data_IF_428816891558
#
_entry.id   IF_428816891558
#
_cell.length_a   1.000
_cell.length_b   1.000
_cell.length_c   1.000
_cell.angle_alpha   90.00
_cell.angle_beta   90.00
_cell.angle_gamma   90.00
#
_symmetry.space_group_name_H-M   'P 1'
#
loop_
_entity.id
_entity.type
_entity.pdbx_description
1 polymer ?
#
# COMPACT_ATOMS: atom_id res chain seq x y z
N UNK A 1 16.94 17.12 -21.77
CA UNK A 1 16.85 16.68 -20.48
C UNK A 1 18.05 16.10 -20.00
N UNK A 2 18.75 16.68 -18.96
CA UNK A 2 20.37 16.14 -18.20
C UNK A 2 19.89 14.97 -18.40
N UNK A 3 21.26 14.02 -18.47
CA UNK A 3 21.37 12.77 -18.72
C UNK A 3 21.67 12.21 -17.20
N UNK A 4 21.49 12.96 -16.36
CA UNK A 4 21.19 12.27 -14.50
C UNK A 4 20.23 12.67 -13.83
N UNK A 5 19.99 11.65 -12.23
CA UNK A 5 18.62 11.59 -11.85
C UNK A 5 18.99 11.95 -10.34
N UNK A 6 19.63 13.08 -10.22
CA UNK A 6 19.86 13.76 -8.78
C UNK A 6 18.66 14.53 -8.33
N UNK A 7 18.79 14.29 -7.24
CA UNK A 7 17.58 15.30 -6.29
C UNK A 7 17.66 16.83 -6.52
N UNK A 8 18.83 17.27 -7.47
CA UNK A 8 18.46 18.63 -7.99
C UNK A 8 17.50 18.33 -9.32
N UNK A 9 17.82 17.56 -10.29
CA UNK A 9 17.46 17.67 -11.60
C UNK A 9 15.51 16.91 -11.12
N UNK A 10 15.68 16.40 -9.97
CA UNK A 10 14.20 15.82 -10.05
C UNK A 10 13.59 16.91 -9.33
N UNK A 11 14.24 17.57 -8.04
CA UNK A 11 13.30 19.36 -7.88
C UNK A 11 13.13 20.06 -8.86
N UNK A 12 13.84 19.97 -9.44
CA UNK A 12 13.90 21.40 -10.79
C UNK A 12 12.43 20.95 -11.95
N UNK A 13 12.58 20.04 -12.17
CA UNK A 13 11.45 19.29 -12.55
C UNK A 13 10.67 19.31 -12.50
N UNK A 14 10.48 18.44 -11.09
CA UNK A 14 8.95 18.87 -10.53
C UNK A 14 8.15 20.08 -10.35
N UNK A 15 9.31 20.93 -9.43
CA UNK A 15 8.99 22.73 -9.32
C UNK A 15 8.12 23.44 -10.86
N UNK A 16 8.98 22.82 -11.69
CA UNK A 16 8.75 23.87 -12.89
C UNK A 16 7.20 23.04 -13.38
N UNK A 17 7.02 21.90 -13.28
CA UNK A 17 5.93 21.18 -14.05
C UNK A 17 4.37 21.96 -12.88
N UNK A 18 5.01 21.80 -11.38
CA UNK A 18 3.70 22.48 -10.68
C UNK A 18 3.80 24.27 -10.61
N UNK A 19 4.65 24.84 -10.97
CA UNK A 19 4.56 26.22 -11.42
C UNK A 19 3.89 26.62 -12.71
N UNK A 20 4.24 25.73 -13.33
CA UNK A 20 3.27 25.79 -14.81
C UNK A 20 1.90 25.07 -14.75
N UNK A 21 1.42 24.48 -13.53
CA UNK A 21 0.05 24.56 -12.77
C UNK A 21 -0.28 25.50 -12.14
N UNK A 22 0.35 26.91 -12.05
CA UNK A 22 -0.13 27.67 -10.65
C UNK A 22 -0.35 27.27 -10.15
N UNK A 23 0.35 25.99 -9.22
CA UNK A 23 -0.06 25.59 -7.79
C UNK A 23 0.84 26.74 -6.72
N UNK A 24 -0.14 27.09 -5.51
CA UNK A 24 0.02 28.00 -4.72
C UNK A 24 1.09 27.49 -3.52
N UNK A 25 2.26 27.72 -3.68
CA UNK A 25 2.96 26.95 -2.21
C UNK A 25 3.04 26.99 -1.23
N UNK A 26 1.82 28.46 -1.09
CA UNK A 26 1.20 28.70 0.35
C UNK A 26 0.74 27.82 1.11
N UNK A 27 0.16 27.46 0.50
CA UNK A 27 -1.53 26.35 0.42
C UNK A 27 -0.94 24.88 0.45
N UNK A 28 0.69 24.38 0.05
CA UNK A 28 1.37 22.92 0.17
C UNK A 28 1.31 22.35 1.78
N UNK A 29 0.98 21.48 1.29
CA UNK A 29 0.59 20.69 3.08
C UNK A 29 1.88 19.48 3.49
N UNK A 30 1.49 18.54 2.23
CA UNK A 30 1.85 17.40 2.50
C UNK A 30 2.77 16.81 1.03
N UNK A 31 3.77 15.88 1.14
CA UNK A 31 4.95 15.16 0.03
C UNK A 31 4.53 13.51 0.38
N UNK A 32 4.40 12.87 -0.47
CA UNK A 32 4.36 11.40 -0.16
C UNK A 32 6.14 11.08 -1.17
N UNK A 33 6.61 10.37 -0.87
CA UNK A 33 7.96 9.87 -1.88
C UNK A 33 7.96 8.05 -1.54
N UNK A 34 8.82 7.58 -2.33
CA UNK A 34 8.96 6.53 -2.40
C UNK A 34 10.20 6.46 -1.29
N UNK A 35 10.68 7.09 -0.48
CA UNK A 35 12.10 6.81 0.18
C UNK A 35 13.27 6.80 -0.70
N UNK A 36 13.68 6.94 -1.64
CA UNK A 36 15.06 6.77 -1.99
C UNK A 36 16.21 7.97 -1.83
N UNK A 37 17.04 7.49 -1.31
CA UNK A 37 18.19 8.90 -1.08
C UNK A 37 17.94 10.11 -1.50
N UNK A 38 18.13 9.64 -3.23
CA UNK A 38 17.64 11.12 -3.62
C UNK A 38 16.24 12.26 -3.12
N UNK A 39 15.17 11.50 -2.62
CA UNK A 39 14.24 11.77 -2.38
C UNK A 39 14.42 12.75 -0.88
N UNK A 40 15.00 11.54 0.23
CA UNK A 40 14.63 11.84 1.80
C UNK A 40 15.98 12.44 2.16
N UNK A 41 17.11 12.84 1.02
CA UNK A 41 18.62 13.03 1.74
C UNK A 41 18.49 13.46 2.84
N UNK A 42 19.13 14.17 4.21
CA UNK A 42 19.05 15.00 5.29
C UNK A 42 19.39 16.38 4.58
N UNK A 43 20.49 16.44 3.73
CA UNK A 43 21.24 17.73 2.87
C UNK A 43 20.95 18.14 2.35
N UNK A 44 20.27 17.46 0.96
CA UNK A 44 20.11 17.61 -0.26
C UNK A 44 18.58 17.04 -0.84
N UNK A 45 18.15 16.24 -0.70
CA UNK A 45 17.09 15.50 -1.15
C UNK A 45 16.09 16.52 -1.19
N UNK A 46 15.10 15.84 -2.25
CA UNK A 46 13.96 16.44 -3.33
C UNK A 46 13.21 16.92 -1.63
N UNK A 47 12.71 16.65 -1.13
CA UNK A 47 12.07 16.85 -0.06
C UNK A 47 12.60 18.40 1.13
N UNK A 48 13.53 17.91 1.30
CA UNK A 48 14.36 18.95 2.27
C UNK A 48 14.07 20.25 1.24
N UNK A 49 14.63 20.35 -0.02
CA UNK A 49 14.38 21.64 -1.32
C UNK A 49 12.58 22.19 -1.29
N UNK A 50 12.11 20.89 -1.12
CA UNK A 50 10.42 21.11 -1.14
C UNK A 50 10.08 22.38 0.03
N UNK A 51 10.41 21.60 1.36
CA UNK A 51 10.37 22.16 2.87
C UNK A 51 11.10 23.28 2.52
N UNK A 52 11.77 24.36 2.07
CA UNK A 52 12.60 25.39 1.64
C UNK A 52 11.30 26.12 1.35
N UNK A 53 11.25 25.47 -0.32
CA UNK A 53 10.26 26.60 -0.61
C UNK A 53 8.96 27.04 -0.12
N UNK A 54 8.14 25.52 0.32
CA UNK A 54 6.93 25.71 0.85
C UNK A 54 7.57 26.81 2.32
N UNK A 55 8.18 26.85 2.76
CA UNK A 55 8.57 27.68 4.10
C UNK A 55 8.79 29.20 3.41
N UNK A 56 9.43 29.46 2.52
CA UNK A 56 9.31 30.92 2.10
C UNK A 56 8.04 31.23 1.44
N UNK A 57 7.08 30.02 1.19
CA UNK A 57 5.86 31.05 0.80
C UNK A 57 5.21 30.75 2.08
N UNK A 58 5.29 30.37 2.82
CA UNK A 58 4.28 30.26 4.51
C UNK A 58 5.08 29.62 5.37
N UNK A 59 6.11 30.29 6.55
CA UNK A 59 6.65 30.54 7.48
C UNK A 59 5.93 29.29 8.67
N UNK A 60 4.74 29.43 9.08
CA UNK A 60 3.83 28.78 9.22
C UNK A 60 3.38 27.32 9.57
N UNK A 61 3.56 27.53 7.52
CA UNK A 61 3.35 25.99 7.40
C UNK A 61 3.77 25.06 7.86
N UNK A 62 2.95 23.86 8.79
CA UNK A 62 3.39 22.79 8.95
C UNK A 62 3.35 21.64 7.42
N UNK A 63 5.12 21.56 7.12
CA UNK A 63 4.96 20.80 5.44
C UNK A 63 5.36 19.03 5.97
N UNK A 64 4.22 18.07 5.64
CA UNK A 64 4.74 16.78 6.07
C UNK A 64 4.88 15.75 4.83
N UNK A 65 5.96 15.00 5.32
CA UNK A 65 6.47 13.73 4.72
C UNK A 65 6.18 12.97 4.99
N UNK A 66 5.29 12.15 3.71
CA UNK A 66 5.08 10.42 3.91
C UNK A 66 5.92 9.55 3.10
N UNK A 67 6.12 8.38 3.76
CA UNK A 67 6.66 7.20 2.61
C UNK A 67 5.54 6.66 1.97
N UNK A 68 5.20 6.89 0.80
CA UNK A 68 4.48 5.68 0.03
C UNK A 68 4.34 4.97 0.32
N UNK A 69 2.89 4.64 0.83
CA UNK A 69 2.03 3.62 1.87
C UNK A 69 2.16 2.42 0.91
N UNK A 70 1.88 2.13 -0.78
CA UNK A 70 2.28 0.76 -1.18
C UNK A 70 3.42 0.52 -0.91
N UNK A 71 4.35 1.47 -1.24
CA UNK A 71 6.11 0.56 -1.04
C UNK A 71 6.15 0.28 0.57
N UNK A 72 5.58 0.89 1.24
CA UNK A 72 6.05 0.44 2.80
C UNK A 72 5.81 -0.88 2.77
N UNK A 73 3.98 -1.40 2.56
CA UNK A 73 3.74 -2.15 2.20
C UNK A 73 4.26 -3.13 1.48
N UNK A 74 5.26 -3.12 0.51
CA UNK A 74 6.05 -4.05 -0.65
C UNK A 74 7.12 -4.79 0.12
N UNK A 75 7.33 -3.18 1.41
CA UNK A 75 9.23 -3.57 2.01
C UNK A 75 8.44 -4.15 2.99
N UNK A 76 7.55 -4.21 3.70
CA UNK A 76 7.19 -5.35 4.73
C UNK A 76 7.08 -6.62 4.68
N UNK A 77 6.30 -7.22 3.64
CA UNK A 77 5.91 -8.46 2.21
C UNK A 77 7.80 -9.00 2.28
N UNK A 78 8.76 -8.48 2.52
CA UNK A 78 10.44 -9.02 2.07
C UNK A 78 10.75 -9.70 3.54
N UNK A 79 10.10 -9.07 4.47
CA UNK A 79 10.12 -9.98 5.77
C UNK A 79 9.89 -11.82 5.76
N UNK A 80 8.68 -12.33 5.21
CA UNK A 80 8.56 -13.15 5.16
C UNK A 80 9.58 -14.27 4.56
N UNK A 81 10.72 -14.11 4.07
CA UNK A 81 11.88 -14.90 3.56
C UNK A 81 11.65 -16.46 3.35
N UNK A 82 10.66 -16.57 2.09
CA UNK A 82 10.26 -17.47 1.56
C UNK A 82 10.70 -18.10 0.47
N UNK A 83 12.25 -17.63 0.21
CA UNK A 83 12.76 -17.76 -1.09
C UNK A 83 13.04 -18.94 -1.68
N UNK A 84 12.84 -19.91 -0.68
CA UNK A 84 13.30 -21.18 -1.03
C UNK A 84 12.02 -21.39 -2.35
N UNK A 85 10.88 -21.12 -1.72
CA UNK A 85 9.39 -21.22 -2.32
C UNK A 85 9.51 -20.60 -3.64
N UNK A 86 9.79 -19.11 -3.56
CA UNK A 86 9.43 -18.16 -4.40
C UNK A 86 10.31 -18.67 -5.78
N UNK A 87 11.68 -18.92 -5.71
CA UNK A 87 12.65 -19.41 -6.32
C UNK A 87 12.32 -20.36 -7.36
N UNK A 88 11.91 -21.65 -6.64
CA UNK A 88 11.25 -22.18 -7.74
C UNK A 88 10.17 -21.97 -8.82
N UNK A 89 9.02 -21.41 -7.88
CA UNK A 89 7.78 -20.97 -8.39
C UNK A 89 8.10 -20.16 -9.63
N UNK A 90 9.05 -19.16 -9.52
CA UNK A 90 9.60 -18.40 -10.61
C UNK A 90 10.22 -19.15 -12.00
N UNK A 91 11.41 -20.08 -11.52
CA UNK A 91 12.33 -20.57 -12.55
C UNK A 91 11.18 -21.64 -13.23
N UNK A 92 10.15 -22.12 -12.81
CA UNK A 92 9.21 -22.88 -13.36
C UNK A 92 8.81 -22.02 -14.03
N UNK A 93 7.42 -20.89 -13.66
CA UNK A 93 7.49 -19.87 -14.27
C UNK A 93 7.58 -19.32 -15.41
N UNK A 94 9.04 -18.97 -15.14
CA UNK A 94 9.92 -18.38 -16.33
C UNK A 94 10.36 -19.72 -17.91
N UNK A 95 10.65 -20.93 -16.94
CA UNK A 95 10.48 -21.82 -18.10
C UNK A 95 9.68 -22.06 -18.82
N UNK A 96 8.25 -22.22 -18.32
CA UNK A 96 7.05 -22.32 -19.27
C UNK A 96 6.74 -20.81 -20.05
N UNK A 97 7.14 -19.64 -19.29
CA UNK A 97 5.94 -18.34 -19.85
C UNK A 97 7.02 -17.66 -20.82
N UNK A 98 8.79 -17.74 -20.90
CA UNK A 98 9.58 -16.85 -21.33
C UNK A 98 9.99 -17.63 -22.81
N UNK A 99 9.58 -18.60 -23.02
CA UNK A 99 9.64 -19.36 -24.45
C UNK A 99 8.17 -19.21 -25.08
N UNK A 100 8.25 -18.69 -26.30
CA UNK A 100 6.80 -19.04 -26.79
C UNK A 100 6.66 -20.42 -27.53
N UNK A 101 7.04 -21.33 -27.63
CA UNK A 101 7.16 -22.63 -27.86
C UNK A 101 6.31 -23.10 -26.31
N UNK A 102 7.07 -23.13 -25.12
CA UNK A 102 6.54 -24.07 -24.05
C UNK A 102 5.18 -23.08 -23.92
N UNK A 103 5.40 -21.80 -23.65
CA UNK A 103 3.63 -21.33 -23.30
C UNK A 103 2.90 -21.90 -24.07
N UNK A 104 2.86 -21.70 -25.04
CA UNK A 104 1.68 -22.37 -26.37
C UNK A 104 1.49 -23.87 -26.24
N UNK A 105 2.43 -24.55 -26.03
CA UNK A 105 2.43 -26.02 -25.33
C UNK A 105 2.22 -26.55 -23.85
N UNK A 106 2.09 -25.57 -23.13
CA UNK A 106 1.16 -25.15 -22.06
C UNK A 106 0.09 -25.07 -21.75
N UNK A 107 -0.53 -24.28 -22.38
CA UNK A 107 -1.46 -23.88 -23.25
C UNK A 107 -2.31 -24.81 -23.64
N UNK A 108 -2.32 -25.47 -24.74
CA UNK A 108 -2.91 -26.43 -25.72
C UNK A 108 -2.78 -28.01 -24.13
N UNK A 109 -1.89 -28.06 -23.88
CA UNK A 109 -2.02 -29.01 -22.34
C UNK A 109 -3.05 -28.80 -21.40
N UNK A 110 -3.18 -27.28 -21.36
CA UNK A 110 -3.94 -27.10 -20.09
C UNK A 110 -5.64 -27.13 -20.98
N UNK A 111 -5.79 -26.76 -21.91
CA UNK A 111 -7.08 -26.89 -22.92
C UNK A 111 -7.14 -28.66 -23.01
N UNK A 112 -6.78 -29.31 -23.00
CA UNK A 112 -6.97 -30.64 -23.31
C UNK A 112 -7.29 -31.43 -22.01
N UNK A 113 -7.34 -30.74 -20.90
CA UNK A 113 -7.46 -30.75 -19.67
C UNK A 113 -8.76 -30.37 -19.24
N UNK A 114 -9.38 -29.55 -20.08
CA UNK A 114 -10.64 -28.69 -19.74
C UNK A 114 -10.14 -27.33 -18.94
N UNK A 115 -9.13 -26.97 -18.89
CA UNK A 115 -8.48 -25.65 -18.02
C UNK A 115 -8.33 -24.83 -19.21
N UNK A 116 -9.18 -23.72 -18.64
CA UNK A 116 -9.68 -22.15 -19.66
C UNK A 116 -8.82 -20.97 -19.00
N UNK A 117 -8.10 -20.99 -18.23
CA UNK A 117 -6.75 -20.23 -17.34
C UNK A 117 -5.51 -20.95 -16.74
N UNK A 118 -4.31 -20.13 -17.60
CA UNK A 118 -3.41 -20.77 -17.90
C UNK A 118 -2.37 -19.60 -16.50
N UNK A 119 -0.90 -19.73 -16.45
CA UNK A 119 -0.05 -19.16 -15.43
C UNK A 119 -0.04 -17.61 -16.14
N UNK A 120 0.26 -17.01 -15.45
CA UNK A 120 0.72 -14.98 -15.86
C UNK A 120 2.01 -15.11 -15.88
N UNK A 121 1.75 -14.25 -16.62
CA UNK A 121 4.10 -13.96 -17.12
C UNK A 121 4.20 -13.56 -15.38
N UNK A 122 5.49 -13.72 -15.48
CA UNK A 122 5.78 -12.91 -13.68
C UNK A 122 6.77 -11.97 -14.31
N UNK A 123 6.51 -10.50 -13.91
CA UNK A 123 7.94 -9.55 -14.27
C UNK A 123 8.58 -9.34 -12.59
N UNK A 124 9.42 -9.33 -12.74
CA UNK A 124 10.07 -8.99 -11.18
C UNK A 124 9.59 -8.10 -10.26
N UNK A 125 9.16 -6.77 -10.93
CA UNK A 125 8.23 -5.63 -10.57
C UNK A 125 7.61 -5.45 -9.58
N UNK A 126 6.39 -6.41 -9.62
CA UNK A 126 5.49 -6.20 -8.71
C UNK A 126 5.16 -7.19 -7.79
N UNK A 127 4.90 -6.66 -6.53
CA UNK A 127 4.01 -7.98 -5.69
C UNK A 127 2.68 -8.17 -6.16
N UNK A 128 2.05 -7.34 -6.71
CA UNK A 128 0.24 -8.15 -6.95
C UNK A 128 0.90 -9.06 -8.50
N UNK A 129 1.54 -8.62 -8.75
CA UNK A 129 2.10 -9.74 -9.84
C UNK A 129 2.65 -11.64 -9.27
N UNK A 130 3.11 -11.45 -8.52
CA UNK A 130 3.90 -12.11 -7.28
C UNK A 130 2.58 -12.88 -6.80
N UNK A 131 1.57 -12.35 -5.95
CA UNK A 131 0.21 -12.95 -5.56
C UNK A 131 -0.28 -13.86 -6.44
N UNK A 132 -0.34 -13.18 -7.91
CA UNK A 132 -1.32 -13.96 -9.12
C UNK A 132 -0.87 -14.92 -9.03
N UNK A 133 0.93 -14.95 -9.12
CA UNK A 133 1.44 -15.96 -10.19
C UNK A 133 1.04 -17.18 -8.88
N UNK A 134 2.03 -16.55 -7.63
CA UNK A 134 1.67 -18.12 -6.27
C UNK A 134 -0.02 -18.68 -6.69
N UNK A 135 -1.04 -17.99 -6.67
CA UNK A 135 -2.36 -18.35 -6.76
C UNK A 135 -2.81 -19.11 -8.32
N UNK A 136 -2.17 -19.22 -8.74
CA UNK A 136 -1.79 -19.62 -10.24
C UNK A 136 -0.92 -21.31 -10.39
N UNK A 137 -0.44 -20.99 -9.77
CA UNK A 137 0.88 -21.72 -9.92
C UNK A 137 0.12 -23.61 -8.48
N UNK A 138 -0.07 -22.81 -7.53
CA UNK A 138 -0.73 -23.65 -6.80
C UNK A 138 -2.23 -24.30 -7.38
N UNK A 139 -2.89 -23.58 -8.11
CA UNK A 139 -4.04 -24.01 -8.73
C UNK A 139 -3.50 -25.00 -9.52
N UNK A 140 -2.51 -25.14 -10.58
CA UNK A 140 -1.82 -25.74 -11.30
C UNK A 140 -0.73 -26.75 -10.97
N UNK A 141 -0.75 -27.19 -9.93
CA UNK A 141 0.46 -28.19 -9.31
C UNK A 141 0.76 -29.31 -10.30
N UNK A 142 -0.62 -29.92 -10.00
CA UNK A 142 -0.48 -31.30 -10.89
C UNK A 142 -0.13 -30.98 -12.61
N UNK A 143 -1.00 -29.98 -12.94
CA UNK A 143 -0.82 -29.69 -14.35
C UNK A 143 1.10 -29.41 -14.64
N UNK A 144 1.26 -28.27 -14.28
CA UNK A 144 2.36 -28.22 -13.88
C UNK A 144 3.78 -29.02 -13.60
N UNK A 145 3.85 -30.07 -12.91
CA UNK A 145 4.15 -31.44 -12.46
C UNK A 145 4.23 -32.25 -14.13
N UNK A 146 3.34 -32.57 -13.96
CA UNK A 146 3.34 -33.73 -15.55
C UNK A 146 4.57 -32.64 -16.68
N UNK A 147 3.86 -31.29 -17.10
CA UNK A 147 3.97 -30.80 -18.16
C UNK A 147 5.69 -30.48 -18.09
N UNK A 148 5.85 -30.35 -16.95
CA UNK A 148 7.48 -30.31 -16.55
C UNK A 148 8.49 -31.59 -16.71
N UNK A 149 7.95 -32.51 -15.98
CA UNK A 149 8.40 -33.80 -16.31
C UNK A 149 8.35 -34.58 -17.51
N UNK A 150 7.51 -34.05 -18.74
CA UNK A 150 7.48 -34.35 -20.13
C UNK A 150 8.56 -33.89 -20.74
N UNK A 151 8.80 -32.26 -20.22
CA UNK A 151 10.32 -31.54 -20.79
C UNK A 151 11.46 -32.39 -20.42
N UNK A 152 11.59 -33.57 -19.18
CA UNK A 152 13.05 -33.68 -18.88
C UNK A 152 13.20 -32.73 -17.89
N UNK A 153 12.24 -31.80 -17.03
CA UNK A 153 12.52 -30.95 -15.85
C UNK A 153 11.70 -30.90 -14.68
N UNK A 154 12.06 -32.57 -13.77
CA UNK A 154 11.23 -32.37 -13.08
C UNK A 154 10.83 -31.73 -11.80
N UNK A 155 10.01 -31.23 -11.27
CA UNK A 155 9.86 -30.30 -10.26
C UNK A 155 9.62 -30.78 -8.75
N UNK A 156 10.88 -31.43 -8.45
CA UNK A 156 10.74 -32.64 -7.12
C UNK A 156 10.18 -32.08 -5.69
N UNK A 157 9.96 -30.82 -5.53
CA UNK A 157 9.53 -29.65 -4.58
C UNK A 157 8.16 -30.24 -4.79
N UNK A 158 6.98 -30.46 -5.76
CA UNK A 158 5.73 -30.38 -5.44
C UNK A 158 5.20 -31.51 -4.99
N UNK A 159 5.99 -32.60 -4.67
CA UNK A 159 6.49 -34.16 -4.56
C UNK A 159 6.86 -34.11 -3.45
N UNK A 160 7.05 -32.84 -2.16
CA UNK A 160 7.33 -32.32 -0.83
C UNK A 160 5.93 -31.49 -0.23
N UNK A 161 5.98 -33.06 0.77
CA UNK A 161 4.56 -32.36 1.62
C UNK A 161 4.94 -30.81 2.47
N UNK A 162 6.29 -30.71 3.12
CA UNK A 162 6.62 -29.64 3.63
C UNK A 162 6.80 -28.66 2.65
N UNK A 163 7.04 -28.61 1.46
CA UNK A 163 7.70 -27.49 0.86
C UNK A 163 5.48 -27.05 0.12
N UNK A 164 4.92 -28.20 -0.33
CA UNK A 164 3.66 -27.76 -0.76
C UNK A 164 3.09 -27.06 0.98
N UNK A 165 3.25 -27.27 1.60
CA UNK A 165 2.96 -26.64 2.81
C UNK A 165 3.00 -24.97 2.69
N UNK A 166 4.93 -25.04 2.61
CA UNK A 166 4.73 -23.60 2.85
C UNK A 166 4.68 -23.15 1.17
N UNK A 167 4.25 -23.81 0.14
CA UNK A 167 3.54 -22.70 -0.84
C UNK A 167 2.70 -22.31 -0.48
N UNK A 168 1.24 -23.27 0.21
CA UNK A 168 -0.09 -22.94 0.30
C UNK A 168 -0.04 -21.74 1.71
N UNK A 169 0.95 -21.55 2.52
CA UNK A 169 1.14 -20.52 3.39
C UNK A 169 1.05 -19.37 3.19
N UNK A 170 2.02 -19.60 1.72
CA UNK A 170 2.84 -18.42 0.89
C UNK A 170 1.40 -17.95 0.13
N UNK A 171 0.43 -18.81 -0.56
CA UNK A 171 -0.55 -17.97 -1.88
C UNK A 171 -1.14 -17.03 -0.24
N UNK A 172 -1.53 -17.88 0.47
CA UNK A 172 -2.98 -17.67 1.31
C UNK A 172 -2.71 -15.77 2.34
N UNK A 173 -1.22 -16.06 2.57
CA UNK A 173 -0.55 -14.47 3.42
C UNK A 173 -0.65 -13.73 2.12
N UNK A 174 -0.05 -14.34 0.77
CA UNK A 174 0.18 -12.79 -0.03
C UNK A 174 -0.86 -12.33 -0.64
N UNK A 175 -2.39 -13.19 -0.59
CA UNK A 175 -3.88 -13.16 -1.04
C UNK A 175 -4.25 -12.07 -0.08
N UNK A 176 -4.15 -12.24 1.76
CA UNK A 176 -4.60 -11.31 2.56
C UNK A 176 -3.77 -9.74 2.13
N UNK A 177 -2.44 -10.08 1.92
CA UNK A 177 -1.35 -8.43 1.72
C UNK A 177 -2.24 -7.85 0.10
N UNK A 178 -2.44 -8.83 -0.93
CA UNK A 178 -2.92 -7.92 -2.31
C UNK A 178 -4.28 -7.74 -1.85
N UNK A 179 -5.37 -8.06 -0.98
CA UNK A 179 -6.37 -7.13 -0.60
C UNK A 179 -6.48 -6.11 0.79
N UNK A 180 -5.27 -6.16 1.26
CA UNK A 180 -4.38 -4.61 1.93
C UNK A 180 -4.46 -3.77 0.74
N UNK A 181 -3.40 -4.36 -0.21
CA UNK A 181 -2.87 -3.73 -1.09
C UNK A 181 -3.70 -2.48 -2.10
N UNK A 182 -4.86 -3.41 -2.55
CA UNK A 182 -5.95 -2.91 -3.31
C UNK A 182 -7.05 -1.93 -2.54
N UNK A 183 -6.67 -2.63 -1.14
CA UNK A 183 -8.17 -1.26 -0.42
C UNK A 183 -7.32 0.25 -0.17
N UNK A 184 -5.71 0.02 -0.22
CA UNK A 184 -5.15 1.09 -0.01
C UNK A 184 -4.69 1.87 -1.48
N UNK A 185 -5.07 1.20 -2.81
CA UNK A 185 -5.14 2.09 -4.19
C UNK A 185 -6.30 2.83 -3.76
N UNK A 186 -6.19 3.58 -4.97
CA UNK A 186 -7.69 4.40 -5.27
C UNK A 186 -7.37 5.82 -5.37
N UNK A 187 -7.92 6.63 -5.90
CA UNK A 187 -7.96 8.15 -5.55
C UNK A 187 -9.57 8.42 -4.91
N UNK A 188 -9.76 8.91 -3.93
CA UNK A 188 -10.64 9.96 -2.90
C UNK A 188 -10.65 9.23 -1.96
N UNK A 189 -9.50 8.83 -0.75
CA UNK A 189 -9.19 8.44 0.24
C UNK A 189 -8.83 9.65 1.55
N UNK A 190 -8.94 9.25 2.70
CA UNK A 190 -8.74 10.43 3.63
C UNK A 190 -7.64 9.58 4.03
N UNK A 191 -6.37 10.03 4.76
CA UNK A 191 -5.15 9.16 4.95
C UNK A 191 -5.68 8.92 6.54
N UNK A 192 -7.04 9.00 7.00
CA UNK A 192 -7.31 8.05 8.29
C UNK A 192 -8.01 6.55 7.36
N UNK A 193 -8.07 6.71 6.40
CA UNK A 193 -9.03 5.53 5.83
C UNK A 193 -7.54 4.29 5.42
N UNK A 194 -6.79 4.61 5.44
CA UNK A 194 -5.51 4.41 4.95
C UNK A 194 -5.08 3.55 6.32
N UNK A 195 -4.94 4.46 7.54
CA UNK A 195 -4.34 4.40 8.60
C UNK A 195 -5.66 3.14 9.34
N UNK A 196 -6.44 3.25 8.83
CA UNK A 196 -7.64 2.45 9.73
C UNK A 196 -7.23 1.09 8.80
N UNK A 197 -7.17 0.67 7.37
CA UNK A 197 -6.29 -0.25 6.48
C UNK A 197 -5.91 -1.01 6.93
N UNK A 198 -4.83 -0.04 7.60
CA UNK A 198 -3.12 -0.65 8.14
C UNK A 198 -3.55 -1.36 9.20
N UNK A 199 -4.36 -0.38 10.27
CA UNK A 199 -4.58 -1.02 11.64
C UNK A 199 -5.89 -2.27 11.82
N UNK A 200 -6.27 -2.22 10.90
CA UNK A 200 -7.08 -3.64 10.34
C UNK A 200 -6.21 -4.27 10.57
N UNK A 201 -5.03 -4.66 9.51
CA UNK A 201 -4.63 -5.61 8.58
C UNK A 201 -3.33 -6.05 10.01
N UNK A 202 -3.22 -5.32 10.59
CA UNK A 202 -2.37 -5.00 11.91
C UNK A 202 -3.30 -6.11 13.13
N UNK A 203 -4.06 -5.72 13.40
CA UNK A 203 -4.93 -6.79 13.75
C UNK A 203 -5.65 -8.49 13.57
N UNK A 204 -5.61 -8.37 11.81
CA UNK A 204 -5.76 -9.65 11.48
C UNK A 204 -4.50 -9.89 11.63
N UNK A 205 -3.49 -9.40 11.44
CA UNK A 205 -1.69 -10.83 11.72
C UNK A 205 -1.88 -11.19 13.33
N UNK A 206 -2.20 -10.38 14.53
CA UNK A 206 -2.43 -10.56 15.47
C UNK A 206 -3.41 -12.08 15.82
N UNK A 207 -4.68 -11.88 15.04
CA UNK A 207 -4.94 -12.98 14.93
C UNK A 207 -4.75 -14.20 14.31
N UNK A 208 -4.20 -13.42 13.65
CA UNK A 208 -3.62 -15.30 12.49
C UNK A 208 -2.84 -15.77 13.10
N UNK A 209 -1.44 -15.46 13.93
CA UNK A 209 -0.72 -15.46 14.58
C UNK A 209 -1.01 -16.07 16.02
N UNK A 210 -2.10 -16.33 16.49
CA UNK A 210 -2.99 -16.62 17.47
C UNK A 210 -3.16 -18.07 17.19
N UNK A 211 -4.07 -17.96 15.92
CA UNK A 211 -4.64 -19.47 15.81
C UNK A 211 -3.90 -20.03 15.21
N UNK A 212 -2.64 -19.55 14.27
CA UNK A 212 -1.54 -20.46 13.28
C UNK A 212 -1.11 -21.06 14.81
N UNK A 213 -0.51 -21.11 15.90
CA UNK A 213 0.03 -21.05 16.39
C UNK A 213 -0.72 -22.30 18.08
N UNK A 214 -2.47 -22.09 17.15
CA UNK A 214 -3.36 -23.63 18.32
C UNK A 214 -3.48 -24.33 17.19
N UNK A 215 -2.87 -24.35 16.15
CA UNK A 215 -3.06 -25.25 14.44
C UNK A 215 -4.49 -24.67 14.20
N UNK A 216 -4.99 -24.08 14.32
CA UNK A 216 -6.34 -22.92 13.72
C UNK A 216 -5.61 -22.55 11.94
N UNK A 217 -6.02 -23.07 11.24
CA UNK A 217 -5.71 -22.27 9.76
C UNK A 217 -7.11 -21.97 9.31
N UNK A 218 -7.79 -21.21 9.81
CA UNK A 218 -9.27 -20.83 9.37
C UNK A 218 -9.37 -19.66 8.40
N UNK A 219 -7.97 -18.98 8.37
CA UNK A 219 -8.22 -18.05 7.69
C UNK A 219 -7.29 -17.91 6.35
N UNK A 220 -6.88 -19.31 6.22
CA UNK A 220 -5.77 -19.80 5.65
C UNK A 220 -6.32 -21.08 4.55
N UNK A 221 -7.10 -21.19 3.74
CA UNK A 221 -7.82 -22.17 2.72
C UNK A 221 -7.12 -23.10 2.41
N UNK A 222 -5.63 -22.55 1.46
CA UNK A 222 -4.90 -23.19 0.99
C UNK A 222 -4.55 -23.90 2.14
N UNK A 223 -3.58 -23.49 2.89
CA UNK A 223 -3.01 -24.03 4.20
C UNK A 223 -3.90 -25.18 4.78
N UNK A 224 -5.06 -24.89 4.95
CA UNK A 224 -6.49 -25.52 5.84
C UNK A 224 -6.65 -27.10 5.02
N UNK A 225 -6.28 -27.01 3.63
CA UNK A 225 -6.51 -28.09 2.83
C UNK A 225 -5.29 -29.13 2.88
N UNK A 226 -4.46 -28.61 3.16
CA UNK A 226 -2.85 -29.86 3.70
C UNK A 226 -2.89 -30.18 5.13
N UNK A 227 -2.00 -31.53 5.39
CA UNK A 227 -2.27 -32.32 6.46
C UNK A 227 -1.58 -31.88 7.60
N UNK A 228 -1.85 -31.65 8.35
CA UNK A 228 -1.60 -30.65 9.66
C UNK A 228 -0.16 -31.09 10.30
N UNK A 229 0.91 -30.24 10.12
CA UNK A 229 1.93 -30.53 11.12
C UNK A 229 2.24 -29.62 12.40
N UNK A 230 2.71 -29.89 13.62
CA UNK A 230 2.98 -28.83 14.29
C UNK A 230 3.84 -28.08 14.24
N UNK A 231 5.22 -28.40 13.68
CA UNK A 231 6.42 -27.99 13.53
C UNK A 231 6.38 -26.64 12.33
N UNK A 232 5.62 -27.28 11.76
CA UNK A 232 4.84 -26.05 9.93
C UNK A 232 4.10 -24.81 10.75
N UNK A 233 3.39 -25.27 11.37
CA UNK A 233 2.25 -24.09 12.11
C UNK A 233 3.24 -23.33 12.95
N UNK A 234 3.89 -23.41 14.07
CA UNK A 234 4.71 -22.83 14.34
C UNK A 234 5.41 -21.65 14.10
N UNK A 235 6.30 -22.23 12.78
CA UNK A 235 7.32 -21.47 11.76
C UNK A 235 5.87 -20.74 11.16
N UNK A 236 5.15 -20.93 10.96
CA UNK A 236 3.97 -19.63 10.28
C UNK A 236 4.09 -18.56 11.03
N UNK A 237 3.43 -19.08 11.98
CA UNK A 237 2.99 -18.21 13.20
C UNK A 237 4.15 -16.92 13.95
N UNK A 238 5.54 -17.36 13.55
CA UNK A 238 6.58 -16.54 13.40
C UNK A 238 7.13 -16.33 12.49
N UNK A 239 6.35 -16.06 11.60
CA UNK A 239 6.64 -15.52 9.94
C UNK A 239 5.89 -13.69 10.13
N UNK A 240 4.19 -14.22 10.32
CA UNK A 240 3.74 -13.62 10.46
C UNK A 240 3.84 -12.68 11.84
N UNK A 241 4.37 -13.26 12.79
CA UNK A 241 5.08 -12.10 13.65
C UNK A 241 6.27 -11.36 13.42
N UNK A 242 7.10 -11.50 12.60
CA UNK A 242 7.88 -10.98 12.12
C UNK A 242 7.63 -10.20 10.83
N UNK A 243 6.45 -10.24 10.07
CA UNK A 243 5.84 -9.22 9.51
C UNK A 243 5.06 -8.73 10.35
N UNK A 244 4.34 -8.37 10.96
CA UNK A 244 3.42 -7.81 11.79
C UNK A 244 4.87 -6.53 12.54
N UNK A 245 5.71 -7.58 12.78
CA UNK A 245 7.08 -5.94 13.10
C UNK A 245 7.43 -4.99 12.18
N UNK A 246 7.55 -6.00 10.95
CA UNK A 246 7.83 -4.65 10.02
C UNK A 246 6.40 -3.52 9.51
N UNK A 247 5.24 -3.83 9.99
CA UNK A 247 4.47 -3.30 9.81
C UNK A 247 4.12 -2.41 11.19
N UNK A 248 4.26 -2.67 12.24
CA UNK A 248 4.35 -1.48 13.45
C UNK A 248 5.80 -0.54 13.32
N UNK A 249 6.76 -1.37 12.65
CA UNK A 249 8.16 -0.23 12.53
C UNK A 249 7.93 0.49 11.68
N UNK A 250 7.26 0.37 10.19
CA UNK A 250 7.22 1.24 9.14
C UNK A 250 6.24 2.18 9.13
N UNK A 251 5.01 1.99 9.94
CA UNK A 251 4.05 2.80 9.98
C UNK A 251 4.02 3.34 11.24
N UNK A 252 5.04 3.73 11.95
CA UNK A 252 4.98 4.59 12.99
C UNK A 252 4.47 5.73 13.00
N UNK A 253 4.38 6.36 12.22
CA UNK A 253 3.87 7.76 11.60
C UNK A 253 2.38 7.93 11.98
N UNK A 254 2.04 6.71 11.53
CA UNK A 254 0.00 6.45 11.56
C UNK A 254 0.47 6.23 13.64
N UNK A 255 1.67 5.69 14.25
CA UNK A 255 0.70 5.52 15.56
C UNK A 255 0.96 7.19 16.12
N UNK A 256 2.24 8.15 15.86
CA UNK A 256 2.48 8.88 16.15
C UNK A 256 1.01 9.95 15.82
N UNK A 257 0.48 9.83 14.84
CA UNK A 257 -0.63 11.08 14.36
C UNK A 257 -2.36 10.38 14.77
N UNK A 258 -2.12 9.06 15.87
CA UNK A 258 -3.14 8.47 15.91
C UNK A 258 -4.25 9.40 17.13
N UNK A 259 -3.90 10.35 17.81
CA UNK A 259 -5.05 10.84 18.18
C UNK A 259 -5.11 12.36 17.08
N UNK A 260 -4.23 13.02 16.52
CA UNK A 260 -5.37 13.69 15.69
C UNK A 260 -6.02 13.02 14.64
N UNK A 261 -6.00 11.44 14.47
CA UNK A 261 -7.06 10.79 13.83
C UNK A 261 -8.49 10.65 14.62
N UNK A 262 -8.25 11.02 15.93
CA UNK A 262 -9.18 10.80 16.31
C UNK A 262 -9.65 11.69 16.75
N UNK A 263 -9.23 12.78 16.76
CA UNK A 263 -10.27 13.97 16.85
C UNK A 263 -10.45 13.90 15.80
N UNK A 264 -10.14 13.88 14.43
CA UNK A 264 -10.77 14.43 13.24
C UNK A 264 -11.76 13.33 12.75
N UNK A 265 -12.13 12.13 12.94
CA UNK A 265 -12.37 11.30 12.83
C UNK A 265 -14.20 10.84 14.14
N UNK A 266 -13.57 11.72 15.19
CA UNK A 266 -14.76 11.64 16.25
C UNK A 266 -14.71 12.97 17.21
N UNK A 267 -15.01 13.98 16.57
CA UNK A 267 -14.81 15.33 17.35
C UNK A 267 -15.85 15.45 18.43
N UNK A 268 -17.21 14.78 18.24
CA UNK A 268 -18.12 14.56 19.28
C UNK A 268 -17.90 13.91 19.99
N UNK A 269 -17.05 12.55 20.21
CA UNK A 269 -16.76 12.13 21.58
C UNK A 269 -15.25 11.92 21.90
N UNK A 270 -14.52 12.65 21.17
CA UNK A 270 -13.15 12.68 22.05
C UNK A 270 -13.11 13.13 23.01
N UNK A 271 -11.93 12.53 24.14
CA UNK A 271 -12.02 13.80 25.23
C UNK A 271 -11.23 15.01 24.87
N UNK A 272 -12.01 16.06 25.46
CA UNK A 272 -10.78 17.42 25.36
C UNK A 272 -10.28 17.74 26.05
N UNK A 273 -9.90 16.58 27.13
CA UNK A 273 -9.19 17.03 27.96
C UNK A 273 -7.45 16.46 27.31
N UNK A 274 -7.71 15.22 25.96
CA UNK A 274 -6.70 14.89 25.92
C UNK A 274 -5.96 15.43 24.67
N UNK A 275 -6.87 16.43 24.14
CA UNK A 275 -6.35 17.74 22.91
C UNK A 275 -5.74 19.11 22.86
N UNK A 276 -5.04 19.42 21.95
CA UNK A 276 -4.54 20.64 22.11
C UNK A 276 -5.17 21.44 22.90
N UNK A 277 -4.41 22.32 24.00
CA UNK A 277 -5.09 23.45 24.87
C UNK A 277 -5.88 24.70 24.10
N UNK A 278 -5.12 24.54 23.09
CA UNK A 278 -5.78 25.71 21.63
C UNK A 278 -7.07 25.74 21.06
N UNK A 279 -7.36 24.14 21.29
CA UNK A 279 -8.59 23.40 20.44
C UNK A 279 -9.58 22.81 22.00
N UNK A 280 -9.38 23.32 23.00
CA UNK A 280 -10.52 22.29 24.05
C UNK A 280 -11.88 23.02 24.48
N UNK A 281 -11.53 24.69 23.92
CA UNK A 281 -12.92 25.14 24.09
C UNK A 281 -13.64 25.09 22.78
N UNK A 282 -13.05 25.26 22.01
CA UNK A 282 -14.03 25.27 20.62
C UNK A 282 -14.29 23.90 20.20
N UNK A 283 -13.65 22.90 20.90
CA UNK A 283 -14.06 21.27 20.97
C UNK A 283 -15.31 21.27 21.81
N UNK A 284 -15.72 21.68 23.05
CA UNK A 284 -16.31 21.01 23.83
C UNK A 284 -18.13 22.18 23.28
N UNK A 285 -17.43 23.34 23.01
CA UNK A 285 -18.91 24.38 22.32
C UNK A 285 -19.05 22.95 21.16
N UNK A 286 -18.24 22.37 20.13
CA UNK A 286 -18.58 21.88 19.06
C UNK A 286 -19.68 20.35 19.81
N UNK A 287 -19.00 19.95 20.43
CA UNK A 287 -19.70 18.82 21.68
C UNK A 287 -21.04 18.94 21.95
N UNK A 288 -20.99 19.95 22.28
CA UNK A 288 -22.70 20.75 22.92
C UNK A 288 -23.68 20.99 21.77
N UNK A 289 -22.96 21.20 20.10
CA UNK A 289 -24.04 21.82 19.41
C UNK A 289 -24.79 20.55 18.85
N UNK A 290 -25.83 20.16 18.82
CA UNK A 290 -26.61 19.11 18.22
C UNK A 290 -26.82 19.61 16.51
N UNK A 291 -27.41 20.45 16.17
CA UNK A 291 -27.52 20.85 15.14
C UNK A 291 -25.97 20.40 13.83
N UNK A 292 -25.07 21.05 14.55
CA UNK A 292 -23.46 20.47 13.84
C UNK A 292 -23.59 18.52 14.24
N UNK A 293 -23.85 17.96 15.21
CA UNK A 293 -23.68 16.91 15.58
C UNK A 293 -24.40 16.19 14.62
N UNK A 294 -25.70 16.70 14.47
CA UNK A 294 -26.71 15.96 13.12
C UNK A 294 -26.18 16.23 11.54
N UNK A 295 -25.50 17.31 11.49
CA UNK A 295 -24.93 17.80 10.32
C UNK A 295 -23.72 16.52 10.34
N UNK A 296 -22.71 16.34 11.56
CA UNK A 296 -21.35 15.24 10.99
C UNK A 296 -22.54 13.98 10.76
N UNK A 297 -23.63 13.61 11.24
CA UNK A 297 -23.87 12.45 10.97
C UNK A 297 -24.35 12.16 9.24
N UNK A 298 -24.70 13.13 8.86
CA UNK A 298 -25.73 13.35 7.47
C UNK A 298 -24.42 13.99 6.42
N UNK A 299 -23.46 14.42 6.33
CA UNK A 299 -22.58 14.58 5.20
C UNK A 299 -21.07 13.88 5.47
N UNK A 300 -20.33 13.83 4.24
CA UNK A 300 -19.00 13.34 4.34
C UNK A 300 -18.12 13.67 5.13
N UNK A 301 -17.00 13.71 6.08
CA UNK A 301 -16.81 14.62 6.56
C UNK A 301 -15.61 15.50 6.44
N UNK A 302 -14.90 16.14 5.39
CA UNK A 302 -14.46 17.02 4.47
C UNK A 302 -15.89 17.60 4.56
N UNK A 303 -16.87 17.49 3.93
CA UNK A 303 -18.35 18.82 3.50
C UNK A 303 -18.10 18.89 5.39
N UNK A 304 -17.92 18.33 6.38
CA UNK A 304 -18.70 18.89 7.59
C UNK A 304 -17.72 19.81 7.96
N UNK A 305 -16.43 19.60 7.98
CA UNK A 305 -15.16 20.61 8.33
C UNK A 305 -15.13 22.00 7.81
N UNK A 306 -15.62 21.72 5.97
CA UNK A 306 -15.74 22.64 5.19
C UNK A 306 -17.09 23.53 5.81
N UNK A 307 -17.79 23.03 6.29
CA UNK A 307 -19.16 23.59 6.54
C UNK A 307 -19.20 24.25 8.14
N UNK A 308 -18.15 24.11 8.90
CA UNK A 308 -17.82 24.74 10.12
C UNK A 308 -18.21 25.98 9.72
N UNK A 309 -18.79 26.61 11.04
CA UNK A 309 -18.98 28.35 11.32
C UNK A 309 -17.64 29.19 11.66
N UNK A 310 -17.62 30.33 11.32
CA UNK A 310 -15.97 30.81 11.63
C UNK A 310 -15.76 31.17 12.84
N UNK A 311 -16.74 30.91 13.81
CA UNK A 311 -16.59 30.78 15.77
C UNK A 311 -15.66 29.17 15.74
N UNK A 312 -15.06 28.89 14.53
CA UNK A 312 -14.25 27.24 15.02
C UNK A 312 -13.30 27.13 14.55
N UNK A 313 -12.00 28.50 14.70
CA UNK A 313 -11.02 29.00 13.62
C UNK A 313 -10.46 27.10 13.75
N UNK A 314 -9.97 27.01 15.29
CA UNK A 314 -8.92 26.12 15.34
C UNK A 314 -9.11 24.68 14.96
N UNK A 315 -10.21 24.34 14.39
CA UNK A 315 -10.96 22.79 14.31
C UNK A 315 -10.64 22.94 12.60
N UNK A 316 -11.10 24.12 12.20
CA UNK A 316 -10.96 24.32 10.88
C UNK A 316 -9.62 24.08 10.26
N UNK A 317 -9.34 25.04 10.89
CA UNK A 317 -7.40 24.81 10.52
C UNK A 317 -6.60 23.62 10.98
N UNK A 318 -7.32 22.71 11.74
CA UNK A 318 -6.86 21.46 12.22
C UNK A 318 -6.92 20.39 11.10
N UNK A 319 -8.25 20.55 10.50
CA UNK A 319 -8.81 19.44 9.36
C UNK A 319 -8.00 19.60 8.28
N UNK A 320 -7.71 21.06 7.63
CA UNK A 320 -6.84 21.01 6.35
C UNK A 320 -5.38 20.36 6.51
N UNK A 321 -4.87 19.97 7.29
CA UNK A 321 -3.67 18.86 6.88
C UNK A 321 -4.12 17.64 7.48
N UNK A 322 -5.09 16.92 8.18
CA UNK A 322 -5.59 15.72 8.71
C UNK A 322 -6.50 15.19 7.81
N UNK A 323 -7.59 16.00 6.87
CA UNK A 323 -8.71 15.58 6.45
C UNK A 323 -8.83 15.62 4.81
N UNK A 324 -7.15 14.75 4.28
CA UNK A 324 -6.73 14.83 2.85
C UNK A 324 -7.98 13.86 2.18
N UNK A 325 -8.61 14.30 1.69
CA UNK A 325 -9.66 13.72 0.43
C UNK A 325 -8.16 14.28 -0.69
N UNK A 326 -8.14 12.71 -1.64
CA UNK A 326 -7.59 12.80 -2.90
C UNK A 326 -9.31 13.01 -3.22
N UNK A 327 -9.36 14.29 -3.79
CA UNK A 327 -10.26 14.39 -5.03
C UNK A 327 -10.41 15.26 -5.72
N UNK A 328 -10.09 14.86 -7.10
CA UNK A 328 -9.73 16.04 -7.99
C UNK A 328 -11.21 17.29 -8.18
N UNK A 329 -10.37 18.98 -8.34
CA UNK A 329 -10.34 19.65 -9.26
C UNK A 329 -9.10 19.64 -9.64
N UNK A 330 -8.63 20.35 -10.89
CA UNK A 330 -7.36 20.16 -11.52
C UNK A 330 -6.44 20.78 -11.37
N UNK A 331 -5.81 20.00 -10.52
CA UNK A 331 -4.14 20.63 -10.07
C UNK A 331 -3.94 19.17 -10.77
N UNK A 332 -3.19 19.00 -11.91
CA UNK A 332 -2.43 18.37 -12.75
C UNK A 332 -1.95 16.98 -11.76
N UNK A 333 -2.41 15.83 -11.50
CA UNK A 333 -1.33 14.88 -11.46
C UNK A 333 -0.31 14.65 -11.83
N UNK A 334 0.49 15.39 -11.38
CA UNK A 334 1.73 15.43 -12.48
C UNK A 334 2.63 14.30 -12.53
N UNK A 335 2.31 13.33 -12.68
CA UNK A 335 3.16 11.88 -12.97
C UNK A 335 4.08 12.32 -14.05
N UNK A 336 5.38 12.12 -13.45
CA UNK A 336 6.65 12.70 -14.49
C UNK A 336 6.93 11.31 -14.67
N UNK A 337 6.16 10.69 -15.74
CA UNK A 337 6.24 9.14 -16.25
C UNK A 337 6.45 9.50 -17.35
N UNK A 338 5.36 9.91 -17.79
CA UNK A 338 4.39 9.92 -19.03
C UNK A 338 4.73 11.21 -20.52
N UNK A 339 6.47 10.99 -20.30
CA UNK A 339 6.91 11.47 -21.61
C UNK A 339 7.53 10.78 -22.73
N UNK A 340 7.19 9.16 -22.74
CA UNK A 340 7.54 8.17 -23.39
C UNK A 340 6.16 8.36 -24.98
N UNK A 341 6.01 8.55 -25.55
CA UNK A 341 4.95 8.56 -26.30
C UNK A 341 4.33 6.96 -27.36
N UNK A 342 4.27 5.82 -26.20
CA UNK A 342 3.59 4.84 -26.66
C UNK A 342 1.99 4.26 -26.18
N UNK A 343 1.54 3.80 -26.70
CA UNK A 343 0.31 3.87 -27.67
C UNK A 343 -0.44 2.94 -25.88
N UNK A 344 -1.81 3.19 -25.87
CA UNK A 344 -2.84 2.83 -24.85
C UNK A 344 -2.05 2.03 -23.66
N UNK A 345 -1.47 2.39 -22.87
CA UNK A 345 -1.23 0.87 -21.63
C UNK A 345 -2.64 0.35 -20.48
N UNK A 346 -3.20 -0.69 -20.95
CA UNK A 346 -3.73 -1.12 -20.00
C UNK A 346 -4.15 -0.64 -18.90
N UNK A 347 -5.30 -0.47 -17.98
CA UNK A 347 -5.63 0.15 -16.81
C UNK A 347 -5.18 -0.42 -15.14
N UNK A 348 -4.80 -1.80 -16.07
CA UNK A 348 -3.69 -2.34 -14.69
C UNK A 348 -2.16 -1.54 -14.68
N UNK A 349 -1.45 -0.92 -15.55
CA UNK A 349 -0.45 -0.15 -15.60
C UNK A 349 -0.08 0.68 -14.53
N UNK A 350 -1.01 1.80 -13.77
CA UNK A 350 -0.91 2.54 -12.63
C UNK A 350 -0.12 2.69 -11.79
N UNK A 351 0.29 1.50 -11.14
CA UNK A 351 0.64 1.24 -10.09
C UNK A 351 2.43 1.41 -9.65
N UNK A 352 3.33 1.72 -10.98
CA UNK A 352 4.70 2.35 -10.35
C UNK A 352 4.41 3.78 -10.40
N UNK A 353 3.63 4.84 -10.69
CA UNK A 353 4.21 6.30 -11.27
C UNK A 353 3.88 6.91 -9.74
N UNK A 354 2.74 6.32 -9.00
CA UNK A 354 2.99 7.28 -7.68
C UNK A 354 4.38 7.04 -6.73
N UNK A 355 5.14 7.84 -7.43
CA UNK A 355 6.51 8.37 -6.44
C UNK A 355 6.72 9.67 -6.40
N UNK A 356 5.86 10.40 -6.51
CA UNK A 356 5.96 11.66 -5.64
C UNK A 356 4.13 12.30 -5.30
N UNK A 357 3.52 12.90 -4.45
CA UNK A 357 2.26 13.08 -4.49
C UNK A 357 2.78 14.42 -3.63
N UNK A 358 2.19 15.81 -3.90
CA UNK A 358 2.33 17.04 -3.34
C UNK A 358 0.86 17.06 -2.73
N UNK A 359 0.12 17.71 -2.01
CA UNK A 359 -0.76 18.15 -1.84
C UNK A 359 -0.78 19.74 -1.91
N UNK A 360 -2.03 20.44 -1.37
CA UNK A 360 -2.67 21.57 -1.12
C UNK A 360 -3.59 21.36 -0.52
N UNK A 361 -3.88 22.57 0.63
CA UNK A 361 -5.14 22.86 1.66
C UNK A 361 -6.19 23.60 0.62
N UNK A 362 -7.14 23.65 0.73
CA UNK A 362 -8.53 24.05 0.14
C UNK A 362 -8.50 25.42 0.06
#
# INVERSE_FOLDING_TARGET
>A
MTDTTTANDVFHSLVGALDELEVDWSRAVSVATDGAPSMIGRKAGVVVKLREKVNAANPEQVFLNFHCILHQEALCCKSLKMDHVMRVVIDTVNFIRARGLNHRQFSAFLLENDIHHGLPYHTDVRWLSRGAVLKHFYKLRTEIAEFMQGKGKPVVQLDDPEWTRDLAFLVDITEHLNVLNVTMQGRNKLVTEYYDSVRAFQGKLVLWQTQLSKRNAAHFPCLKSQPVNHQSMDKYANLLSGLRHEFDNRFTVFTELEKDFSLFRSPFTVDASVVPEAMQMELIELQCCAPLKDTYASVAIEVFYQSLPPQYPMLTAFAVPTGITTDSQPVKDIDIADREGRPETPPDAACITHSLVLRTAL
#
